data_IF_835429718636
#
_entry.id   IF_835429718636
#
_cell.length_a   1.000
_cell.length_b   1.000
_cell.length_c   1.000
_cell.angle_alpha   90.00
_cell.angle_beta   90.00
_cell.angle_gamma   90.00
#
_symmetry.space_group_name_H-M   'P 1'
#
loop_
_entity.id
_entity.type
_entity.pdbx_description
1 polymer ?
#
# COMPACT_ATOMS: atom_id res chain seq x y z
N UNK A 1 2.26 -21.26 12.40
CA UNK A 1 2.95 -21.76 10.95
C UNK A 1 3.81 -20.00 11.09
N UNK A 2 3.18 -18.75 11.19
CA UNK A 2 4.70 -17.88 11.05
C UNK A 2 5.49 -17.37 12.49
N UNK A 3 5.17 -17.73 13.80
CA UNK A 3 6.42 -18.02 14.40
C UNK A 3 7.33 -19.21 14.08
N UNK A 4 7.05 -20.50 13.08
CA UNK A 4 7.42 -21.29 13.02
C UNK A 4 8.85 -21.03 12.49
N UNK A 5 8.54 -20.02 11.31
CA UNK A 5 8.73 -19.69 10.31
C UNK A 5 9.87 -18.35 10.95
N UNK A 6 9.92 -18.32 12.02
CA UNK A 6 10.54 -16.77 12.50
C UNK A 6 10.39 -15.66 12.04
N UNK A 7 9.18 -15.48 11.41
CA UNK A 7 8.25 -13.81 11.45
C UNK A 7 8.87 -12.74 12.93
N UNK A 8 9.14 -11.50 12.85
CA UNK A 8 9.64 -10.37 13.60
C UNK A 8 8.77 -9.64 13.44
N UNK A 9 7.99 -9.67 12.17
CA UNK A 9 6.58 -8.52 12.57
C UNK A 9 5.37 -9.19 11.65
N UNK A 10 4.44 -8.24 11.81
CA UNK A 10 3.22 -9.36 10.89
C UNK A 10 2.66 -7.78 10.59
N UNK A 11 2.04 -8.25 9.33
CA UNK A 11 1.66 -6.68 9.04
C UNK A 11 0.15 -7.38 8.97
N UNK A 12 -1.20 -6.04 9.19
CA UNK A 12 -2.68 -6.27 9.19
C UNK A 12 -3.18 -5.45 9.05
N UNK A 13 -4.28 -5.31 8.76
CA UNK A 13 -5.47 -4.09 9.18
C UNK A 13 -6.44 -4.37 9.80
N UNK A 14 -6.89 -3.27 10.38
CA UNK A 14 -8.08 -2.95 11.44
C UNK A 14 -9.61 -2.66 10.30
N UNK A 15 -10.16 -3.70 9.98
CA UNK A 15 -11.49 -3.13 9.29
C UNK A 15 -12.67 -2.01 10.03
N UNK A 16 -12.62 -0.90 9.71
CA UNK A 16 -13.39 -0.15 9.85
C UNK A 16 -14.59 -0.42 10.43
N UNK A 17 -15.26 -0.95 9.94
CA UNK A 17 -17.01 -1.94 9.87
C UNK A 17 -17.08 -2.89 11.08
N UNK A 18 -15.39 -3.03 11.74
CA UNK A 18 -15.47 -4.12 12.23
C UNK A 18 -15.67 -3.19 14.38
N UNK A 19 -15.18 -2.15 14.02
CA UNK A 19 -15.12 -0.77 15.40
C UNK A 19 -16.20 -0.26 15.28
N UNK A 20 -16.58 0.35 13.85
CA UNK A 20 -17.42 1.14 13.53
C UNK A 20 -18.22 0.43 12.36
N UNK A 21 -19.45 -0.63 12.54
CA UNK A 21 -19.90 -0.93 11.02
C UNK A 21 -20.41 0.22 10.38
N UNK A 22 -21.12 0.98 10.76
CA UNK A 22 -21.43 2.24 9.43
C UNK A 22 -21.03 3.10 9.25
N UNK A 23 -19.84 3.24 10.29
CA UNK A 23 -18.73 4.40 9.76
C UNK A 23 -18.69 5.84 10.92
N UNK A 24 -20.50 6.06 11.45
CA UNK A 24 -21.04 7.55 11.63
C UNK A 24 -21.53 7.35 13.23
N UNK A 25 -21.22 6.00 14.06
CA UNK A 25 -21.62 5.68 15.23
C UNK A 25 -20.81 6.91 16.33
N UNK A 26 -21.29 6.84 16.93
CA UNK A 26 -21.05 7.68 18.41
C UNK A 26 -20.01 6.98 19.28
N UNK A 27 -20.20 5.76 19.66
CA UNK A 27 -19.36 4.93 20.16
C UNK A 27 -19.09 3.59 19.54
N UNK A 28 -18.08 3.04 19.80
CA UNK A 28 -17.32 1.76 18.62
C UNK A 28 -17.92 0.23 19.25
N UNK A 29 -17.42 -0.48 18.48
CA UNK A 29 -17.89 -2.08 18.81
C UNK A 29 -17.30 -2.77 19.76
N UNK A 30 -17.56 -2.76 21.16
CA UNK A 30 -16.51 -3.68 21.61
C UNK A 30 -15.75 -5.34 21.31
N UNK A 31 -16.92 -5.74 20.93
CA UNK A 31 -16.53 -7.06 20.34
C UNK A 31 -15.74 -6.95 19.35
N UNK A 32 -15.97 -5.43 18.23
CA UNK A 32 -14.57 -5.73 17.32
C UNK A 32 -13.31 -5.40 17.87
N UNK A 33 -12.98 -4.06 19.06
CA UNK A 33 -11.89 -4.00 19.77
C UNK A 33 -11.03 -5.27 20.38
N UNK A 34 -11.85 -6.13 21.06
CA UNK A 34 -11.49 -7.03 21.54
C UNK A 34 -10.94 -8.54 20.76
N UNK A 35 -11.43 -8.53 19.51
CA UNK A 35 -10.51 -9.37 18.44
C UNK A 35 -9.66 -8.94 18.27
N UNK A 36 -9.52 -7.40 18.06
CA UNK A 36 -8.10 -7.17 17.87
C UNK A 36 -7.13 -7.03 19.36
N UNK A 37 -7.65 -7.07 20.18
CA UNK A 37 -6.66 -7.08 21.70
C UNK A 37 -6.32 -8.86 21.51
N UNK A 38 -7.33 -9.46 21.08
CA UNK A 38 -6.81 -11.33 21.34
C UNK A 38 -5.43 -11.49 19.80
N UNK A 39 -5.98 -10.87 18.89
CA UNK A 39 -4.86 -10.80 17.78
C UNK A 39 -3.62 -10.54 18.08
N UNK A 40 -3.68 -9.07 18.29
CA UNK A 40 -2.44 -8.63 19.04
C UNK A 40 -1.18 -9.15 19.79
N UNK A 41 -2.57 -9.50 21.36
CA UNK A 41 -1.90 -10.30 22.43
C UNK A 41 -1.12 -11.97 21.63
N UNK A 42 -2.21 -12.72 20.99
CA UNK A 42 -0.97 -13.81 20.33
C UNK A 42 -0.03 -13.62 19.33
N UNK A 43 -0.05 -12.35 18.87
CA UNK A 43 1.28 -11.86 17.82
C UNK A 43 2.95 -11.56 18.51
N UNK A 44 2.05 -11.15 19.75
CA UNK A 44 3.28 -10.65 21.06
C UNK A 44 4.19 -11.60 21.99
N UNK A 45 3.06 -12.42 21.93
CA UNK A 45 3.78 -13.33 22.57
C UNK A 45 4.30 -14.69 22.16
N UNK A 46 4.62 -14.42 20.62
CA UNK A 46 5.45 -15.14 19.91
C UNK A 46 6.88 -14.12 19.31
N UNK A 47 6.87 -12.81 20.23
CA UNK A 47 8.01 -11.69 19.74
C UNK A 47 7.92 -11.10 18.37
N UNK A 48 6.45 -11.09 17.92
CA UNK A 48 6.07 -11.10 16.64
C UNK A 48 5.41 -9.29 15.98
N UNK A 49 6.20 -8.48 15.99
CA UNK A 49 5.73 -6.95 16.07
C UNK A 49 4.64 -7.05 14.98
N UNK A 50 3.27 -6.59 16.00
CA UNK A 50 1.90 -6.00 14.89
C UNK A 50 2.40 -4.72 14.09
N UNK A 51 2.20 -4.94 12.66
CA UNK A 51 2.24 -3.76 11.87
C UNK A 51 1.05 -3.31 11.25
N UNK A 52 0.41 -2.33 11.98
CA UNK A 52 -1.13 -1.92 11.37
C UNK A 52 -1.46 -0.60 10.35
N UNK A 53 -2.21 -1.11 9.42
CA UNK A 53 -3.15 -0.25 8.63
C UNK A 53 -4.29 0.06 9.23
N UNK A 54 -4.35 1.53 9.29
CA UNK A 54 -5.97 1.89 9.79
C UNK A 54 -7.17 1.52 8.20
N UNK A 55 -6.87 1.72 7.41
CA UNK A 55 -7.67 1.60 6.55
C UNK A 55 -7.10 1.10 5.40
N UNK A 56 -7.43 -0.02 4.83
CA UNK A 56 -7.34 -1.24 3.77
C UNK A 56 -8.00 -1.43 2.82
N UNK A 57 -8.74 -0.58 2.21
CA UNK A 57 -9.99 -0.73 1.09
C UNK A 57 -11.00 -0.73 1.81
N UNK A 58 -11.70 -1.11 3.23
CA UNK A 58 -12.51 -1.63 3.76
C UNK A 58 -13.35 -0.49 3.94
N UNK A 59 -13.65 0.57 3.44
CA UNK A 59 -14.80 1.50 3.97
C UNK A 59 -15.83 0.82 4.23
N UNK A 60 -16.71 1.48 5.75
CA UNK A 60 -17.87 0.89 5.41
C UNK A 60 -18.73 1.63 4.50
N UNK A 61 -19.70 0.83 3.63
CA UNK A 61 -20.44 0.98 2.64
C UNK A 61 -21.79 1.80 2.83
N UNK A 62 -22.16 2.31 3.98
CA UNK A 62 -23.06 3.53 4.81
C UNK A 62 -22.73 4.17 4.38
N UNK A 63 -21.45 4.62 4.50
CA UNK A 63 -20.40 6.27 4.17
C UNK A 63 -20.33 6.22 2.90
N UNK A 64 -20.71 5.20 2.16
CA UNK A 64 -20.23 5.61 -0.10
C UNK A 64 -21.72 6.02 -0.03
N UNK A 65 -22.82 5.12 0.61
CA UNK A 65 -24.72 5.67 0.50
C UNK A 65 -25.00 6.85 0.70
N UNK A 66 -24.65 6.98 2.51
CA UNK A 66 -25.65 7.97 2.70
C UNK A 66 -24.62 9.79 2.80
N UNK A 67 -23.41 9.24 2.20
CA UNK A 67 -22.50 10.70 2.48
C UNK A 67 -21.48 10.51 1.32
N UNK A 68 -21.79 9.71 0.16
CA UNK A 68 -20.65 9.80 -1.40
C UNK A 68 -19.71 9.40 -0.85
N UNK A 69 -19.52 8.64 0.21
CA UNK A 69 -17.78 8.37 0.13
C UNK A 69 -16.70 9.53 0.66
N UNK A 70 -15.25 9.51 0.39
CA UNK A 70 -14.68 10.55 0.26
C UNK A 70 -14.92 12.32 -0.09
N UNK A 71 -15.94 12.05 -1.32
CA UNK A 71 -16.40 13.43 -1.43
C UNK A 71 -17.26 14.35 -0.63
N UNK A 72 -17.35 13.70 0.44
CA UNK A 72 -18.28 14.62 2.26
C UNK A 72 -16.55 14.74 2.81
N UNK A 73 -16.82 16.17 3.18
CA UNK A 73 -16.00 16.27 4.24
C UNK A 73 -15.92 16.19 6.07
N UNK A 74 -17.09 15.48 5.97
CA UNK A 74 -17.74 14.72 7.42
C UNK A 74 -16.65 13.16 7.62
N UNK A 75 -16.33 13.02 6.42
CA UNK A 75 -15.61 11.63 6.60
C UNK A 75 -14.31 12.12 7.07
N UNK A 76 -13.55 13.23 7.20
CA UNK A 76 -12.47 13.66 7.98
C UNK A 76 -12.94 13.71 9.52
N UNK A 77 -13.76 13.74 9.96
CA UNK A 77 -13.98 13.74 12.20
C UNK A 77 -14.47 12.10 11.73
N UNK A 78 -14.99 11.28 11.24
CA UNK A 78 -15.24 9.81 11.51
C UNK A 78 -14.21 9.22 10.94
N UNK A 79 -13.17 9.52 10.58
CA UNK A 79 -11.67 8.66 10.31
C UNK A 79 -11.10 8.77 11.91
N UNK A 80 -11.16 10.40 12.06
CA UNK A 80 -9.81 10.46 12.99
C UNK A 80 -10.96 9.99 13.94
N UNK A 81 -12.37 10.15 14.62
CA UNK A 81 -12.71 9.10 15.68
C UNK A 81 -12.52 7.46 15.59
N UNK A 82 -12.00 7.09 14.58
CA UNK A 82 -11.70 5.82 14.09
C UNK A 82 -10.50 5.51 14.51
N UNK A 83 -9.76 6.58 14.17
CA UNK A 83 -7.84 6.13 14.48
C UNK A 83 -7.98 6.81 16.07
N UNK A 84 -8.62 7.68 16.71
CA UNK A 84 -8.23 7.76 18.05
C UNK A 84 -8.80 6.69 18.52
N UNK A 85 -9.95 5.94 18.97
CA UNK A 85 -10.36 4.85 19.23
C UNK A 85 -8.97 3.71 19.27
N UNK A 86 -8.38 3.57 17.80
CA UNK A 86 -7.40 2.51 17.23
C UNK A 86 -6.60 2.72 18.41
N UNK A 87 -5.81 4.25 18.19
CA UNK A 87 -4.58 4.36 18.87
C UNK A 87 -4.68 4.21 20.45
N UNK A 88 -6.00 4.59 20.99
CA UNK A 88 -6.38 4.64 22.14
C UNK A 88 -6.15 3.14 22.98
N UNK A 89 -6.69 2.65 22.40
CA UNK A 89 -7.04 1.06 22.68
C UNK A 89 -5.36 0.57 22.22
N UNK A 90 -4.59 0.40 21.42
CA UNK A 90 -3.58 -0.37 21.28
C UNK A 90 -2.44 -0.16 20.86
N UNK A 91 -1.73 1.43 21.77
CA UNK A 91 -0.58 2.24 21.70
C UNK A 91 0.47 1.42 22.29
N UNK A 92 -0.65 0.21 23.02
CA UNK A 92 0.91 -0.08 24.00
C UNK A 92 1.44 -1.85 23.55
N UNK A 93 0.74 -1.78 22.26
CA UNK A 93 0.74 -2.85 21.59
C UNK A 93 1.57 -2.74 20.01
N UNK A 94 0.99 -2.03 19.56
CA UNK A 94 1.52 -1.91 18.25
C UNK A 94 1.66 -0.49 18.20
N UNK A 95 3.49 -0.49 17.63
CA UNK A 95 4.57 1.06 17.57
C UNK A 95 4.20 1.38 16.32
N UNK A 96 4.34 0.29 15.07
CA UNK A 96 4.03 1.12 13.44
C UNK A 96 2.74 1.22 12.69
N UNK A 97 2.40 2.23 12.73
CA UNK A 97 0.64 2.79 12.05
C UNK A 97 1.09 3.08 10.88
N UNK A 98 0.18 2.61 9.95
CA UNK A 98 -0.67 3.48 8.23
C UNK A 98 -1.74 3.90 8.65
N UNK A 99 -1.80 5.00 7.91
CA UNK A 99 -2.92 5.50 7.88
C UNK A 99 -3.97 5.04 6.54
N UNK A 100 -3.75 4.88 5.35
CA UNK A 100 -4.38 4.81 4.47
C UNK A 100 -2.96 3.37 3.58
N UNK A 101 -4.01 2.47 3.08
CA UNK A 101 -3.13 1.80 2.47
C UNK A 101 -3.41 1.80 0.17
N UNK A 102 -2.43 2.04 0.00
CA UNK A 102 -1.99 2.51 -1.37
C UNK A 102 -3.16 3.53 -1.67
N UNK A 103 -3.25 4.48 -1.18
CA UNK A 103 -3.92 6.08 -1.21
C UNK A 103 -3.46 6.53 -2.37
N UNK A 104 -2.84 6.48 -3.07
CA UNK A 104 -2.43 7.11 -4.59
C UNK A 104 -2.84 6.25 -5.60
N UNK A 105 -3.49 4.83 -5.48
CA UNK A 105 -3.93 4.18 -6.62
C UNK A 105 -5.77 5.11 -6.90
N UNK A 106 -6.09 5.55 -6.31
CA UNK A 106 -6.96 6.44 -6.40
C UNK A 106 -6.88 7.66 -8.13
N UNK A 107 -5.56 7.76 -7.97
CA UNK A 107 -5.13 8.64 -9.08
C UNK A 107 -5.74 8.11 -10.09
N UNK A 108 -5.53 6.90 -10.29
CA UNK A 108 -6.22 6.39 -11.98
C UNK A 108 -7.83 6.28 -11.65
N UNK A 109 -8.26 7.20 -11.84
CA UNK A 109 -9.71 7.77 -11.74
C UNK A 109 -10.55 7.14 -12.58
N UNK A 110 -9.84 6.37 -14.01
CA UNK A 110 -10.81 5.87 -15.20
C UNK A 110 -11.16 4.52 -14.57
N UNK A 111 -10.44 3.66 -13.40
CA UNK A 111 -10.58 2.77 -13.04
C UNK A 111 -11.61 2.58 -11.54
N UNK A 112 -12.52 2.65 -11.85
CA UNK A 112 -13.90 2.74 -10.97
C UNK A 112 -13.84 1.77 -10.18
N UNK A 113 -13.47 0.69 -10.32
CA UNK A 113 -13.10 -0.97 -8.85
C UNK A 113 -11.89 0.07 -8.16
N UNK A 114 -10.99 0.65 -8.76
CA UNK A 114 -9.68 1.55 -7.71
C UNK A 114 -10.30 2.81 -6.75
N UNK A 115 -11.06 3.38 -7.75
CA UNK A 115 -11.75 4.68 -7.01
C UNK A 115 -12.44 4.72 -5.96
N UNK A 116 -13.82 3.28 -6.16
CA UNK A 116 -14.56 2.68 -5.17
C UNK A 116 -14.66 2.28 -4.16
N UNK A 117 -12.65 1.58 -4.07
CA UNK A 117 -12.57 0.34 -3.08
C UNK A 117 -11.96 1.56 -2.12
N UNK A 118 -10.53 2.96 -3.17
CA UNK A 118 -9.99 3.84 -2.32
C UNK A 118 -10.89 4.79 -1.62
N UNK A 119 -11.77 5.16 -2.44
CA UNK A 119 -12.39 6.87 -1.78
C UNK A 119 -13.80 6.42 -2.05
N UNK A 120 -14.51 5.09 -1.80
CA UNK A 120 -15.97 5.15 -1.97
C UNK A 120 -16.50 6.42 -2.76
N UNK A 121 -16.18 6.85 -3.75
CA UNK A 121 -16.36 7.75 -4.69
C UNK A 121 -17.76 6.76 -5.88
N UNK A 122 -18.55 7.00 -6.22
CA UNK A 122 -19.72 6.59 -6.87
C UNK A 122 -19.96 7.73 -8.18
N UNK A 123 -19.30 7.69 -9.42
CA UNK A 123 -19.34 8.85 -10.62
C UNK A 123 -20.93 8.61 -11.12
N UNK A 124 -21.87 9.72 -11.37
CA UNK A 124 -22.55 9.90 -12.41
C UNK A 124 -22.39 10.37 -13.68
N UNK A 125 -23.25 9.98 -14.63
CA UNK A 125 -23.12 10.30 -15.96
C UNK A 125 -23.00 12.46 -16.12
N UNK A 126 -21.51 12.69 -16.58
CA UNK A 126 -21.32 14.18 -16.49
C UNK A 126 -20.47 14.66 -15.44
N UNK A 127 -20.18 13.81 -14.25
CA UNK A 127 -19.37 13.85 -13.05
C UNK A 127 -18.10 14.13 -13.86
N UNK A 128 -17.16 15.77 -13.69
CA UNK A 128 -15.66 15.95 -13.63
C UNK A 128 -15.08 14.55 -12.95
N UNK A 129 -14.97 13.29 -13.45
CA UNK A 129 -14.14 12.01 -11.94
C UNK A 129 -12.84 12.71 -11.60
N UNK A 130 -11.69 13.14 -12.41
CA UNK A 130 -10.56 13.65 -11.98
C UNK A 130 -10.33 14.84 -10.80
N UNK A 131 -11.61 15.80 -11.16
CA UNK A 131 -11.86 16.77 -9.90
C UNK A 131 -12.20 16.19 -8.76
N UNK A 132 -13.86 15.58 -8.84
CA UNK A 132 -13.89 14.63 -7.88
C UNK A 132 -12.67 13.75 -6.96
N UNK A 133 -11.84 12.99 -7.78
CA UNK A 133 -10.76 12.05 -6.92
C UNK A 133 -10.00 13.17 -6.56
N UNK A 134 -9.54 14.26 -6.68
CA UNK A 134 -8.53 15.34 -6.37
C UNK A 134 -9.29 15.83 -4.92
N UNK A 135 -10.65 15.70 -5.09
CA UNK A 135 -11.54 16.35 -4.17
C UNK A 135 -11.21 15.80 -3.02
N UNK A 136 -11.54 14.20 -2.93
CA UNK A 136 -11.25 12.83 -1.98
C UNK A 136 -10.18 12.42 -1.74
N UNK A 137 -9.23 12.76 -2.80
CA UNK A 137 -7.86 13.02 -2.32
C UNK A 137 -7.50 13.58 -0.99
N UNK A 138 -8.05 15.25 -1.24
CA UNK A 138 -7.94 16.23 -0.52
C UNK A 138 -8.09 15.76 1.34
N UNK A 139 -9.49 15.63 0.95
CA UNK A 139 -10.32 15.48 2.40
C UNK A 139 -9.34 14.07 3.09
N UNK A 140 -9.15 12.65 2.55
CA UNK A 140 -8.17 12.00 2.90
C UNK A 140 -7.12 11.67 3.50
N UNK A 141 -6.13 12.82 2.58
CA UNK A 141 -5.14 13.51 3.05
C UNK A 141 -4.78 14.08 4.31
N UNK A 142 -5.77 15.14 4.92
CA UNK A 142 -6.24 15.79 5.93
C UNK A 142 -6.64 14.60 7.00
N UNK A 143 -7.18 13.79 6.74
CA UNK A 143 -8.01 12.56 7.69
C UNK A 143 -6.65 12.14 8.06
N UNK A 144 -5.78 11.56 7.30
CA UNK A 144 -4.22 10.95 7.72
C UNK A 144 -3.47 11.95 8.50
N UNK A 145 -3.45 13.36 8.35
CA UNK A 145 -2.74 13.90 8.94
C UNK A 145 -3.06 14.61 10.17
N UNK A 146 -4.54 14.36 10.50
CA UNK A 146 -5.25 14.74 11.13
C UNK A 146 -4.84 13.31 12.86
N UNK A 147 -5.05 12.25 11.69
CA UNK A 147 -4.81 10.60 12.68
C UNK A 147 -3.19 11.05 12.83
N UNK A 148 -2.55 11.18 12.89
CA UNK A 148 -0.92 11.63 12.65
C UNK A 148 -0.82 12.22 14.20
N UNK A 149 -1.45 12.99 14.39
CA UNK A 149 -1.60 14.40 15.09
C UNK A 149 -2.18 13.89 16.78
N UNK A 150 -3.56 13.19 16.26
CA UNK A 150 -4.12 12.51 17.52
C UNK A 150 -3.20 11.46 18.17
N UNK A 151 -2.67 10.06 17.01
CA UNK A 151 -1.12 9.05 17.74
C UNK A 151 -0.80 9.48 18.41
N UNK A 152 0.39 11.00 17.96
CA UNK A 152 1.21 11.49 18.65
C UNK A 152 0.72 12.35 20.00
N UNK A 153 0.05 12.51 19.73
CA UNK A 153 -0.44 13.01 21.12
C UNK A 153 -1.04 12.14 21.96
N UNK A 154 -1.78 10.99 21.81
CA UNK A 154 -2.04 9.80 22.98
C UNK A 154 -0.45 9.03 23.28
N UNK A 155 0.68 8.99 21.96
CA UNK A 155 1.61 8.32 22.44
C UNK A 155 2.66 8.91 21.32
N UNK A 156 3.70 10.04 21.91
CA UNK A 156 4.84 10.31 21.31
C UNK A 156 5.59 8.90 20.38
N UNK A 157 5.64 7.98 20.67
CA UNK A 157 6.51 7.04 20.59
C UNK A 157 5.76 6.38 19.08
N UNK A 158 4.80 6.35 18.76
CA UNK A 158 4.40 5.48 18.04
C UNK A 158 4.85 6.25 16.52
N UNK A 159 5.14 5.40 15.73
CA UNK A 159 5.97 5.34 14.54
C UNK A 159 4.71 5.49 13.08
N UNK A 160 3.94 6.58 12.59
CA UNK A 160 2.79 6.87 11.76
C UNK A 160 3.36 6.98 10.05
N UNK A 161 2.97 5.79 9.64
CA UNK A 161 3.42 6.13 8.08
C UNK A 161 2.42 6.47 7.21
N UNK A 162 2.95 6.76 5.99
CA UNK A 162 2.02 6.85 4.80
C UNK A 162 1.80 5.54 4.36
N UNK A 163 1.12 4.83 3.27
CA UNK A 163 1.20 3.22 2.25
C UNK A 163 1.06 3.98 1.13
N UNK A 164 2.26 3.68 0.19
CA UNK A 164 1.90 4.08 -0.91
C UNK A 164 2.48 2.90 -2.43
N UNK A 165 1.28 2.65 -3.06
CA UNK A 165 1.45 1.94 -4.25
C UNK A 165 3.26 2.55 -5.30
N UNK A 166 4.08 2.04 -5.28
CA UNK A 166 4.90 2.44 -6.00
C UNK A 166 5.73 1.73 -7.17
N UNK A 167 5.36 2.10 -8.07
CA UNK A 167 5.82 1.30 -9.19
C UNK A 167 6.34 2.61 -10.30
N UNK A 168 7.62 1.66 -10.66
CA UNK A 168 8.47 2.80 -11.47
C UNK A 168 7.92 2.98 -12.75
N UNK A 169 7.96 4.20 -13.51
CA UNK A 169 7.98 4.80 -14.99
C UNK A 169 8.61 4.85 -15.92
N UNK A 170 9.16 3.66 -16.33
CA UNK A 170 10.50 4.08 -17.28
C UNK A 170 10.01 4.97 -18.52
N UNK A 171 11.21 6.00 -19.03
CA UNK A 171 11.02 6.27 -20.33
C UNK A 171 10.72 5.52 -21.33
N UNK A 172 10.00 5.07 -22.51
CA UNK A 172 10.27 4.50 -23.37
C UNK A 172 11.55 4.31 -24.58
N UNK A 173 12.35 5.72 -23.87
CA UNK A 173 13.50 5.66 -24.87
C UNK A 173 14.51 7.22 -24.35
N UNK A 174 15.46 7.44 -24.96
CA UNK A 174 16.39 8.38 -24.21
C UNK A 174 15.50 9.53 -24.76
N UNK A 175 14.34 9.77 -25.81
CA UNK A 175 14.13 11.33 -26.07
C UNK A 175 13.64 12.07 -25.28
N UNK A 176 13.72 13.42 -24.94
CA UNK A 176 13.84 14.79 -24.22
C UNK A 176 11.85 14.27 -23.53
N UNK A 177 10.76 13.83 -24.51
CA UNK A 177 9.83 14.21 -24.55
C UNK A 177 8.93 13.21 -23.47
N UNK A 178 9.87 11.99 -23.83
CA UNK A 178 9.98 10.56 -23.44
C UNK A 178 10.50 10.66 -22.10
N UNK A 179 11.18 11.08 -21.29
CA UNK A 179 11.77 11.51 -20.41
C UNK A 179 10.45 12.64 -19.08
N UNK A 180 10.61 13.38 -19.93
CA UNK A 180 9.39 14.12 -19.23
C UNK A 180 8.52 13.60 -19.29
N UNK A 181 7.76 12.94 -19.97
CA UNK A 181 6.02 12.13 -19.30
C UNK A 181 6.45 11.25 -18.50
N UNK A 182 7.41 10.39 -18.84
CA UNK A 182 8.06 9.25 -17.50
C UNK A 182 7.79 10.54 -15.85
N UNK A 183 8.52 11.33 -15.99
CA UNK A 183 8.86 11.60 -14.43
C UNK A 183 7.05 12.53 -14.45
N UNK A 184 6.25 13.05 -15.67
CA UNK A 184 5.15 13.69 -14.64
C UNK A 184 4.07 12.41 -14.43
N UNK A 185 4.00 11.75 -15.71
CA UNK A 185 3.61 9.93 -14.98
C UNK A 185 3.68 10.05 -13.38
N UNK A 186 5.03 9.91 -13.03
CA UNK A 186 5.57 9.57 -11.67
C UNK A 186 5.13 10.45 -10.72
N UNK A 187 5.11 11.92 -10.99
CA UNK A 187 4.95 12.91 -10.28
C UNK A 187 2.81 12.77 -9.75
N UNK A 188 2.45 12.60 -10.90
CA UNK A 188 0.66 12.51 -10.69
C UNK A 188 0.02 11.31 -9.88
N UNK A 189 1.16 10.37 -9.56
CA UNK A 189 1.15 9.07 -9.29
C UNK A 189 1.44 9.60 -7.66
N UNK A 190 2.50 9.99 -7.36
CA UNK A 190 3.47 10.08 -6.08
C UNK A 190 3.08 11.73 -5.16
N UNK A 191 2.59 12.74 -6.13
CA UNK A 191 2.18 13.71 -4.81
C UNK A 191 1.59 13.84 -3.79
N UNK A 192 1.32 12.54 -3.63
CA UNK A 192 0.22 12.16 -2.11
C UNK A 192 1.93 12.07 -1.02
N UNK A 193 2.25 11.34 -1.65
CA UNK A 193 3.71 11.14 -0.98
C UNK A 193 4.42 12.43 -0.40
N UNK A 194 4.62 13.59 -1.30
CA UNK A 194 4.81 14.78 -1.09
C UNK A 194 4.13 15.28 -0.21
N UNK A 195 2.99 15.24 -0.37
CA UNK A 195 1.83 16.25 0.96
C UNK A 195 1.79 15.44 1.89
N UNK A 196 2.13 13.84 2.39
CA UNK A 196 2.12 13.27 3.11
C UNK A 196 3.72 13.65 4.09
N UNK A 197 4.70 14.20 3.47
CA UNK A 197 5.90 14.36 4.09
C UNK A 197 6.37 15.57 3.98
N UNK A 198 5.81 16.80 3.20
CA UNK A 198 6.24 17.92 3.31
C UNK A 198 4.92 18.77 4.21
N UNK A 199 3.76 18.14 4.07
CA UNK A 199 2.76 18.91 4.72
C UNK A 199 2.17 19.66 3.42
N UNK A 200 2.10 19.81 2.33
CA UNK A 200 1.86 20.80 1.35
C UNK A 200 2.14 20.36 -0.10
N UNK A 201 0.98 20.86 -0.70
CA UNK A 201 0.71 20.65 -2.22
C UNK A 201 2.43 20.73 -3.12
N UNK A 202 2.64 20.10 -3.98
CA UNK A 202 3.91 20.32 -5.07
C UNK A 202 3.02 21.44 -6.16
N UNK A 203 4.17 22.35 -6.09
CA UNK A 203 4.06 23.71 -6.95
C UNK A 203 3.29 23.42 -8.73
N UNK A 204 4.19 22.10 -9.05
CA UNK A 204 3.45 21.85 -10.84
C UNK A 204 1.51 21.41 -10.32
N UNK A 205 1.28 20.73 -9.29
CA UNK A 205 -0.22 20.49 -9.24
C UNK A 205 -1.25 21.66 -8.66
N UNK A 206 -0.54 22.72 -7.91
CA UNK A 206 -1.27 23.92 -8.21
C UNK A 206 -1.38 24.38 -9.41
N UNK A 207 -0.45 24.33 -9.90
CA UNK A 207 -0.32 25.12 -11.20
C UNK A 207 -1.52 24.01 -12.16
N UNK A 208 -1.46 23.08 -11.90
CA UNK A 208 -2.33 21.75 -12.86
C UNK A 208 -3.44 22.48 -12.26
N UNK A 209 -4.23 22.46 -11.41
CA UNK A 209 -5.38 23.27 -10.76
C UNK A 209 -6.29 24.22 -11.53
N UNK A 210 -4.82 25.20 -11.44
CA UNK A 210 -5.14 26.93 -12.03
C UNK A 210 -5.73 26.64 -13.37
N UNK A 211 -4.93 25.80 -14.26
CA UNK A 211 -5.21 25.53 -16.03
C UNK A 211 -6.63 24.57 -15.96
N UNK A 212 -6.89 23.50 -15.10
CA UNK A 212 -7.83 22.81 -15.00
C UNK A 212 -9.50 23.71 -14.48
N UNK A 213 -9.05 24.97 -13.83
CA UNK A 213 -9.85 26.17 -13.70
C UNK A 213 -11.23 24.80 -12.13
N UNK A 214 -10.04 24.21 -11.37
CA UNK A 214 -10.06 23.43 -10.37
C UNK A 214 -10.33 24.18 -9.11
N UNK A 215 -11.55 24.63 -8.85
CA UNK A 215 -11.80 25.19 -7.48
C UNK A 215 -12.17 24.27 -6.30
N UNK A 216 -11.51 23.37 -5.38
CA UNK A 216 -11.19 22.38 -4.70
C UNK A 216 -11.83 22.86 -3.37
N UNK A 217 -12.83 22.50 -2.14
CA UNK A 217 -12.76 22.92 -0.77
C UNK A 217 -11.68 22.80 -0.02
N UNK A 218 -10.02 23.44 -0.12
CA UNK A 218 -9.22 23.34 0.79
C UNK A 218 -9.40 24.44 1.18
N UNK A 219 -9.34 24.67 2.90
CA UNK A 219 -9.62 25.54 3.80
C UNK A 219 -7.79 25.97 4.28
N UNK A 220 -8.25 27.06 5.16
CA UNK A 220 -6.68 27.57 5.61
C UNK A 220 -6.34 26.30 6.88
N UNK A 221 -7.60 25.78 7.50
CA UNK A 221 -7.03 25.02 8.62
C UNK A 221 -7.12 23.48 8.05
N UNK A 222 -7.33 23.39 6.72
CA UNK A 222 -6.48 22.08 6.03
C UNK A 222 -4.90 22.42 6.31
N UNK A 223 -4.81 22.71 5.47
CA UNK A 223 -3.12 23.47 5.11
C UNK A 223 -3.04 23.28 6.65
N UNK A 224 -2.88 23.71 7.68
CA UNK A 224 -2.60 23.88 8.97
C UNK A 224 -2.51 22.68 9.23
N UNK A 225 -3.75 21.49 9.45
CA UNK A 225 -3.44 19.84 9.89
C UNK A 225 -2.41 19.63 8.71
N UNK A 226 -2.27 19.51 7.10
CA UNK A 226 -1.09 18.72 6.64
C UNK A 226 0.34 19.32 7.30
N UNK A 227 0.21 20.40 7.34
CA UNK A 227 1.71 21.15 7.77
C UNK A 227 2.22 20.10 9.09
N UNK A 228 0.96 20.26 9.85
CA UNK A 228 1.65 19.84 11.71
C UNK A 228 1.30 18.00 11.84
N UNK A 229 0.95 17.32 10.61
CA UNK A 229 0.53 15.82 10.60
C UNK A 229 1.35 15.27 9.77
N UNK A 230 2.58 15.54 9.26
CA UNK A 230 3.32 15.27 8.66
C UNK A 230 3.65 13.74 9.22
N UNK A 231 3.86 12.59 8.32
CA UNK A 231 4.74 11.68 8.69
C UNK A 231 6.09 10.69 9.23
N UNK A 232 6.32 9.84 9.72
CA UNK A 232 7.06 9.75 10.32
C UNK A 232 8.55 8.87 9.38
N UNK A 233 7.68 8.16 8.50
CA UNK A 233 8.24 7.18 7.55
C UNK A 233 7.18 6.84 6.29
N UNK A 234 7.87 6.42 5.30
CA UNK A 234 7.11 5.74 3.97
C UNK A 234 7.07 4.51 4.12
N UNK A 235 6.10 4.21 3.92
CA UNK A 235 5.62 2.67 3.89
C UNK A 235 4.94 2.98 2.49
N UNK A 236 5.64 1.45 1.71
CA UNK A 236 5.16 1.04 0.05
C UNK A 236 5.10 -0.31 -0.32
N UNK A 237 4.33 -0.39 -1.38
CA UNK A 237 4.47 -2.32 -2.04
C UNK A 237 5.31 -1.59 -3.54
N UNK A 238 5.75 -2.64 -3.59
CA UNK A 238 6.44 -2.76 -5.12
C UNK A 238 6.03 -4.19 -5.74
N UNK A 239 5.53 -4.03 -6.60
CA UNK A 239 5.64 -5.34 -7.32
C UNK A 239 5.75 -5.46 -9.07
N UNK A 240 6.04 -4.03 -9.50
CA UNK A 240 5.74 -4.12 -11.31
C UNK A 240 6.87 -2.14 -11.00
N UNK A 241 7.37 -2.36 -12.34
CA UNK A 241 7.34 -1.14 -13.01
C UNK A 241 6.49 -0.95 -14.42
N UNK A 242 6.31 -0.18 -14.96
CA UNK A 242 5.99 0.43 -16.16
C UNK A 242 6.72 1.04 -17.42
N UNK A 243 6.68 1.25 -18.33
CA UNK A 243 7.27 2.01 -19.30
C UNK A 243 6.49 2.70 -20.19
N UNK A 244 6.79 4.11 -20.02
CA UNK A 244 5.55 5.11 -21.16
C UNK A 244 5.92 5.99 -21.73
N UNK A 245 5.45 5.79 -23.09
CA UNK A 245 6.08 6.63 -24.54
C UNK A 245 5.24 7.92 -24.63
N UNK A 246 5.78 9.22 -24.64
CA UNK A 246 5.51 10.09 -25.39
C UNK A 246 4.28 9.93 -26.65
N UNK A 247 2.95 10.38 -26.53
CA UNK A 247 2.22 10.98 -27.59
C UNK A 247 1.74 12.54 -27.83
N UNK A 248 1.80 12.68 -29.00
CA UNK A 248 1.18 14.42 -29.28
C UNK A 248 -0.33 14.27 -28.39
N UNK A 249 -1.20 13.08 -27.95
CA UNK A 249 -2.49 13.66 -27.17
C UNK A 249 -2.16 13.01 -25.82
N UNK A 250 -1.42 12.96 -24.75
CA UNK A 250 -1.55 12.23 -24.07
C UNK A 250 -0.85 13.50 -22.92
N UNK A 251 -2.15 13.72 -22.00
CA UNK A 251 -2.20 14.87 -20.92
C UNK A 251 -1.47 14.24 -19.56
N UNK A 252 -0.20 14.02 -19.69
CA UNK A 252 0.52 13.72 -18.29
C UNK A 252 0.01 12.68 -17.49
N UNK A 253 -0.75 11.61 -17.61
CA UNK A 253 -1.70 11.04 -16.68
C UNK A 253 -0.92 9.52 -17.12
N UNK A 254 -0.99 8.52 -15.63
CA UNK A 254 -0.80 7.62 -15.63
C UNK A 254 -1.94 6.60 -15.90
N UNK A 255 -1.16 5.48 -16.64
CA UNK A 255 -1.25 4.23 -17.22
C UNK A 255 -1.85 4.95 -18.73
N UNK A 256 -1.49 5.64 -19.22
CA UNK A 256 -2.10 6.04 -20.65
C UNK A 256 -0.57 5.54 -21.69
N UNK A 257 -1.55 4.52 -22.24
CA UNK A 257 -0.14 4.05 -23.84
C UNK A 257 1.07 3.38 -23.23
N UNK A 258 1.14 3.16 -22.05
CA UNK A 258 2.07 2.09 -21.33
C UNK A 258 2.32 0.94 -22.72
N UNK A 259 4.17 0.95 -22.86
CA UNK A 259 4.73 0.23 -23.43
C UNK A 259 5.38 -0.94 -22.69
N UNK A 260 5.29 -2.07 -23.90
CA UNK A 260 6.46 -3.26 -23.16
C UNK A 260 7.34 -2.80 -22.98
N UNK A 261 8.28 -3.65 -21.67
CA UNK A 261 9.81 -2.90 -21.87
C UNK A 261 10.60 -4.29 -21.82
N UNK A 262 11.38 -3.87 -23.25
CA UNK A 262 11.75 -5.16 -23.91
C UNK A 262 13.16 -6.15 -23.02
N UNK A 263 13.25 -5.36 -22.45
CA UNK A 263 14.41 -5.48 -20.92
C UNK A 263 14.09 -6.66 -20.35
N UNK A 264 12.44 -6.61 -19.34
CA UNK A 264 12.08 -7.13 -18.33
C UNK A 264 11.30 -7.86 -18.89
N UNK A 265 11.74 -9.33 -18.00
CA UNK A 265 10.62 -10.29 -18.23
C UNK A 265 9.36 -10.38 -17.43
N UNK A 266 7.88 -10.73 -17.43
CA UNK A 266 6.74 -10.89 -16.91
C UNK A 266 6.44 -12.06 -16.09
N UNK A 267 5.30 -11.91 -15.32
CA UNK A 267 4.89 -13.43 -14.76
C UNK A 267 3.38 -13.41 -15.60
N UNK A 268 2.85 -14.58 -15.35
CA UNK A 268 1.61 -15.02 -16.12
C UNK A 268 0.58 -13.97 -15.89
N UNK A 269 0.74 -13.08 -15.02
CA UNK A 269 -0.63 -11.84 -15.37
C UNK A 269 0.50 -10.81 -15.92
N UNK A 270 1.38 -10.25 -16.91
CA UNK A 270 1.92 -9.91 -17.43
C UNK A 270 2.39 -8.56 -16.65
N UNK A 271 2.95 -8.80 -15.08
CA UNK A 271 3.16 -8.01 -14.59
C UNK A 271 4.64 -8.22 -14.61
N UNK A 272 5.63 -6.83 -14.90
CA UNK A 272 7.31 -6.85 -15.02
C UNK A 272 7.30 -7.20 -13.62
N UNK A 273 8.53 -8.33 -13.66
CA UNK A 273 9.52 -8.87 -12.12
C UNK A 273 11.15 -7.71 -13.08
N UNK A 274 10.96 -6.86 -11.99
CA UNK A 274 11.95 -6.06 -12.00
C UNK A 274 12.42 -5.67 -10.48
N UNK A 275 13.87 -6.89 -10.27
CA UNK A 275 14.46 -6.55 -9.17
C UNK A 275 15.19 -4.56 -8.95
N UNK A 276 15.86 -4.79 -9.88
CA UNK A 276 16.49 -3.76 -9.86
C UNK A 276 15.55 -1.90 -9.83
N UNK A 277 14.32 -2.41 -10.46
CA UNK A 277 13.08 -1.57 -10.09
C UNK A 277 12.83 -0.87 -8.67
N UNK A 278 13.14 -2.18 -7.87
CA UNK A 278 13.00 -2.09 -6.07
C UNK A 278 14.28 -1.08 -5.69
N UNK A 279 15.29 -1.44 -6.26
CA UNK A 279 16.41 -0.37 -5.69
C UNK A 279 16.30 1.14 -6.68
N UNK A 280 15.82 0.95 -7.78
CA UNK A 280 15.51 2.77 -8.03
C UNK A 280 14.53 3.17 -7.28
N UNK A 281 13.04 2.42 -7.26
CA UNK A 281 12.32 3.11 -6.10
C UNK A 281 12.83 3.61 -5.18
N UNK A 282 13.52 2.19 -4.27
CA UNK A 282 13.91 3.07 -2.84
C UNK A 282 15.27 4.34 -2.70
N UNK A 283 15.93 4.05 -3.86
CA UNK A 283 16.68 5.52 -3.95
C UNK A 283 16.13 6.98 -4.41
N UNK A 284 14.50 6.56 -5.61
CA UNK A 284 13.86 7.65 -5.18
C UNK A 284 13.44 8.36 -4.51
N UNK A 285 12.59 7.08 -3.66
CA UNK A 285 11.94 8.12 -2.22
C UNK A 285 13.01 8.59 -1.21
N UNK A 286 14.01 7.87 -0.65
CA UNK A 286 15.13 8.60 -0.21
C UNK A 286 15.51 10.30 -0.70
N UNK A 287 16.30 10.20 -2.02
CA UNK A 287 16.02 11.41 -2.53
C UNK A 287 15.14 12.44 -2.36
N UNK A 288 14.01 11.73 -2.84
CA UNK A 288 13.04 13.02 -2.68
C UNK A 288 12.38 13.57 -1.70
N UNK A 289 12.33 12.52 -0.22
CA UNK A 289 11.58 12.77 0.96
C UNK A 289 12.43 12.40 2.26
N UNK A 290 13.67 12.01 2.42
CA UNK A 290 14.36 11.85 3.27
C UNK A 290 14.14 11.30 4.22
N UNK A 291 13.27 10.24 4.10
CA UNK A 291 12.38 9.69 5.39
C UNK A 291 12.65 8.44 5.47
N UNK A 292 12.67 7.47 6.49
CA UNK A 292 12.94 5.93 6.42
C UNK A 292 12.08 5.36 5.30
N UNK A 293 11.90 4.54 5.06
CA UNK A 293 11.18 3.43 4.10
C UNK A 293 10.93 2.17 4.66
N UNK A 294 9.87 1.55 4.53
CA UNK A 294 9.44 0.08 4.87
C UNK A 294 8.60 -0.13 3.71
N UNK A 295 9.38 -1.30 3.11
CA UNK A 295 8.41 -1.97 2.26
C UNK A 295 7.46 -3.13 2.72
N UNK A 296 6.37 -3.01 2.76
CA UNK A 296 5.05 -3.47 3.91
C UNK A 296 4.28 -4.30 2.80
N UNK A 297 4.40 -4.43 1.34
CA UNK A 297 3.88 -5.41 0.07
C UNK A 297 5.37 -5.64 -0.89
N UNK A 298 5.72 -6.89 -0.80
CA UNK A 298 6.52 -7.67 -2.33
C UNK A 298 5.86 -8.72 -2.54
N UNK A 299 5.89 -9.31 -3.68
CA UNK A 299 5.67 -10.91 -3.59
C UNK A 299 5.04 -10.79 -5.36
N UNK A 300 5.19 -12.42 -5.77
CA UNK A 300 5.35 -13.20 -7.19
C UNK A 300 3.77 -13.75 -7.13
N UNK A 301 2.80 -13.44 -7.53
CA UNK A 301 1.38 -14.16 -8.13
C UNK A 301 2.44 -15.36 -8.88
N UNK A 302 2.01 -16.65 -8.76
CA UNK A 302 1.95 -17.67 -9.35
C UNK A 302 0.90 -18.96 -9.36
N UNK A 303 1.60 -19.75 -10.58
CA UNK A 303 0.20 -20.83 -10.32
C UNK A 303 1.29 -22.09 -9.75
N UNK A 304 0.91 -22.16 -8.30
CA UNK A 304 1.40 -23.61 -7.85
C UNK A 304 0.40 -25.08 -7.71
N UNK A 305 1.11 -25.70 -7.91
CA UNK A 305 1.46 -26.95 -8.28
C UNK A 305 1.06 -28.25 -6.53
N UNK A 306 0.43 -28.57 -6.25
CA UNK A 306 0.75 -29.59 -5.16
C UNK A 306 0.87 -30.98 -5.93
N UNK A 307 1.83 -31.73 -5.24
CA UNK A 307 2.15 -32.94 -5.75
C UNK A 307 1.66 -34.18 -5.22
N UNK A 308 1.66 -35.11 -5.35
CA UNK A 308 0.42 -36.48 -4.69
C UNK A 308 0.99 -36.80 -3.20
N UNK A 309 2.27 -36.22 -2.81
CA UNK A 309 2.84 -36.39 -1.61
C UNK A 309 2.95 -34.85 -0.86
N UNK A 310 1.53 -34.19 -1.02
CA UNK A 310 1.79 -33.08 -1.21
C UNK A 310 2.61 -31.88 -0.42
N UNK A 311 3.71 -32.07 -1.43
CA UNK A 311 5.13 -31.33 -1.68
C UNK A 311 4.45 -29.79 -2.73
N UNK A 312 5.07 -28.83 -2.57
CA UNK A 312 5.16 -27.48 -3.72
C UNK A 312 6.50 -27.07 -4.24
N UNK A 313 6.87 -27.42 -4.93
CA UNK A 313 8.25 -26.78 -5.40
C UNK A 313 8.21 -25.21 -6.54
N UNK A 314 7.75 -24.41 -5.40
CA UNK A 314 8.40 -22.82 -6.25
C UNK A 314 9.53 -22.40 -6.05
N UNK A 315 10.30 -22.89 -6.80
CA UNK A 315 11.91 -22.52 -6.64
C UNK A 315 11.88 -20.84 -7.50
N UNK A 316 10.83 -21.03 -8.63
CA UNK A 316 10.35 -19.42 -8.92
C UNK A 316 10.46 -18.45 -7.88
N UNK A 317 9.78 -18.69 -6.74
CA UNK A 317 9.52 -17.70 -5.74
C UNK A 317 10.40 -17.29 -4.99
N UNK A 318 11.09 -18.11 -4.90
CA UNK A 318 12.35 -18.28 -4.20
C UNK A 318 13.67 -17.30 -4.82
N UNK A 319 13.56 -17.99 -6.49
CA UNK A 319 14.42 -16.93 -7.04
C UNK A 319 13.92 -15.39 -7.50
N UNK A 320 12.57 -15.21 -7.53
CA UNK A 320 12.25 -13.86 -7.22
C UNK A 320 12.31 -12.67 -5.95
N UNK A 321 12.43 -13.47 -4.78
CA UNK A 321 12.36 -13.19 -3.42
C UNK A 321 13.93 -13.13 -3.53
N UNK A 322 14.80 -13.67 -3.74
CA UNK A 322 16.35 -13.94 -3.83
C UNK A 322 16.99 -12.48 -4.94
N UNK A 323 16.33 -12.76 -5.55
CA UNK A 323 16.93 -11.10 -6.58
C UNK A 323 16.44 -9.51 -6.18
N UNK A 324 14.89 -9.36 -5.90
CA UNK A 324 14.36 -8.56 -4.94
C UNK A 324 15.40 -8.55 -3.79
N UNK A 325 15.41 -8.70 -3.01
CA UNK A 325 16.19 -8.59 -1.67
C UNK A 325 17.61 -8.35 -2.13
N UNK A 326 18.53 -8.98 -3.03
CA UNK A 326 19.81 -7.98 -3.28
C UNK A 326 19.83 -7.17 -3.72
N UNK A 327 18.46 -6.68 -4.43
CA UNK A 327 18.84 -5.61 -4.93
C UNK A 327 18.48 -4.43 -3.58
N UNK A 328 17.61 -4.75 -2.83
CA UNK A 328 17.19 -4.15 -1.76
C UNK A 328 18.46 -3.87 -0.26
N UNK A 329 19.52 -5.16 -0.35
CA UNK A 329 20.41 -4.76 -0.07
C UNK A 329 21.45 -3.97 -0.37
N UNK A 330 21.60 -3.60 -1.82
CA UNK A 330 22.31 -3.02 -2.34
C UNK A 330 21.74 -1.88 -2.28
N UNK A 331 20.38 -0.84 -2.44
CA UNK A 331 19.79 -0.06 -2.03
C UNK A 331 20.71 0.33 -0.28
N UNK A 332 20.52 -0.63 0.62
CA UNK A 332 20.80 -0.27 1.57
C UNK A 332 22.55 0.25 2.11
N UNK A 333 23.40 -1.72 1.89
CA UNK A 333 24.67 -0.97 1.77
C UNK A 333 25.71 -0.03 0.77
N UNK A 334 25.00 -0.41 -0.54
CA UNK A 334 25.80 1.10 -1.22
C UNK A 334 25.20 2.59 -1.27
N UNK A 335 24.00 2.79 -1.29
CA UNK A 335 23.51 3.66 -1.57
C UNK A 335 22.65 4.33 0.02
N UNK A 336 22.70 3.91 0.94
CA UNK A 336 22.54 4.07 1.75
C UNK A 336 21.28 4.40 2.56
N UNK A 337 20.07 4.02 1.55
CA UNK A 337 18.81 3.75 2.47
C UNK A 337 18.74 3.62 3.64
N UNK A 338 17.74 4.17 4.35
CA UNK A 338 17.55 3.50 5.74
C UNK A 338 16.22 3.16 5.42
N UNK A 339 16.61 1.66 5.83
CA UNK A 339 15.31 0.82 5.60
C UNK A 339 14.71 0.03 6.63
N UNK A 340 13.43 0.18 7.41
CA UNK A 340 13.56 -0.07 8.59
C UNK A 340 12.82 -1.74 8.47
N UNK A 341 12.19 -2.16 7.65
CA UNK A 341 12.44 -3.74 7.59
C UNK A 341 11.69 -4.15 6.14
N UNK A 342 11.13 -5.67 6.06
CA UNK A 342 10.71 -5.79 4.58
C UNK A 342 9.68 -7.04 4.91
N UNK A 343 8.28 -6.70 4.52
CA UNK A 343 7.40 -7.47 4.78
C UNK A 343 7.30 -7.96 3.20
N UNK A 344 6.83 -9.38 3.11
CA UNK A 344 6.27 -10.28 1.73
C UNK A 344 4.53 -9.85 1.54
N UNK A 345 4.32 -9.74 0.64
CA UNK A 345 2.72 -9.90 0.62
C UNK A 345 2.49 -11.28 0.68
N UNK A 346 1.30 -11.72 1.06
CA UNK A 346 0.74 -13.16 1.50
C UNK A 346 1.31 -13.93 2.27
N UNK A 347 1.79 -14.26 3.41
CA UNK A 347 2.37 -15.18 3.97
C UNK A 347 1.89 -16.64 3.55
N UNK A 348 0.27 -16.56 3.63
CA UNK A 348 -0.63 -17.77 3.32
C UNK A 348 -1.28 -17.41 2.02
N UNK A 349 -1.56 -18.40 1.40
CA UNK A 349 -1.90 -18.56 0.31
C UNK A 349 -3.66 -17.47 0.49
N UNK A 350 -3.65 -16.63 -0.61
CA UNK A 350 -5.15 -16.17 -0.41
C UNK A 350 -5.81 -15.70 -1.71
N UNK A 351 -7.23 -15.29 -1.62
CA UNK A 351 -7.68 -14.66 -3.11
C UNK A 351 -7.31 -13.54 -3.42
N UNK A 352 -6.68 -13.19 -4.54
CA UNK A 352 -6.17 -12.28 -4.95
C UNK A 352 -7.01 -10.98 -5.05
N UNK A 353 -6.06 -9.95 -4.72
CA UNK A 353 -7.32 -8.16 -4.08
C UNK A 353 -7.40 -8.16 -5.74
N UNK A 354 -6.61 -8.08 -6.66
CA UNK A 354 -6.37 -7.85 -8.27
C UNK A 354 -7.07 -8.67 -8.81
N UNK A 355 -7.51 -9.62 -8.78
CA UNK A 355 -8.17 -10.69 -10.21
C UNK A 355 -9.33 -11.52 -9.37
N UNK A 356 -9.40 -11.68 -7.91
CA UNK A 356 -10.14 -12.54 -7.40
C UNK A 356 -10.13 -13.42 -7.33
N UNK A 357 -9.17 -14.49 -7.93
CA UNK A 357 -8.61 -15.46 -8.06
C UNK A 357 -7.97 -16.43 -6.91
N UNK A 358 -7.93 -17.34 -6.50
CA UNK A 358 -7.37 -18.33 -5.60
C UNK A 358 -6.32 -18.77 -6.25
N UNK A 359 -5.86 -19.24 -7.35
CA UNK A 359 -5.35 -19.80 -8.19
C UNK A 359 -3.92 -19.09 -8.43
N UNK A 360 -3.94 -17.57 -8.44
CA UNK A 360 -2.81 -16.15 -8.00
C UNK A 360 -2.09 -16.43 -6.61
N UNK A 361 -1.19 -17.82 -6.86
CA UNK A 361 -0.93 -17.94 -5.29
C UNK A 361 0.05 -16.63 -4.69
N UNK A 362 0.49 -16.51 -3.96
CA UNK A 362 1.50 -15.26 -3.24
C UNK A 362 1.99 -16.33 -2.24
N UNK A 363 1.18 -17.10 -1.58
CA UNK A 363 2.04 -17.03 -0.22
C UNK A 363 3.00 -18.35 0.26
N UNK A 364 3.68 -18.52 0.87
CA UNK A 364 4.80 -19.27 1.45
C UNK A 364 4.41 -20.65 2.20
N UNK A 365 2.98 -20.52 2.31
CA UNK A 365 1.63 -21.21 2.92
C UNK A 365 1.06 -21.65 2.00
N UNK A 366 0.71 -22.98 1.01
CA UNK A 366 -0.21 -23.30 0.30
C UNK A 366 -1.59 -23.49 0.85
N UNK A 367 -2.97 -23.24 0.79
CA UNK A 367 -3.88 -23.26 1.05
C UNK A 367 -4.95 -24.31 0.11
N UNK A 368 -4.98 -25.46 0.61
CA UNK A 368 -6.32 -26.59 -0.52
C UNK A 368 -7.25 -25.87 -0.28
N UNK A 369 -7.17 -24.52 -1.63
CA UNK A 369 -8.70 -24.16 -1.88
C UNK A 369 -8.44 -24.13 -3.72
N UNK A 370 -9.85 -23.70 -4.41
CA UNK A 370 -9.91 -23.45 -5.82
C UNK A 370 -10.67 -22.29 -6.18
N UNK A 371 -10.21 -21.85 -6.86
CA UNK A 371 -11.31 -20.08 -7.36
C UNK A 371 -13.01 -20.16 -6.87
N UNK A 372 -13.23 -21.84 -6.33
CA UNK A 372 -14.61 -21.94 -6.42
C UNK A 372 -14.92 -21.92 -5.12
N UNK A 373 -14.06 -21.99 -4.21
CA UNK A 373 -14.02 -21.88 -2.72
C UNK A 373 -14.23 -23.56 -2.60
N UNK A 374 -13.53 -24.25 -3.15
CA UNK A 374 -13.88 -26.13 -2.95
C UNK A 374 -12.09 -26.19 -2.78
N UNK A 375 -12.18 -27.45 -1.75
CA UNK A 375 -11.20 -28.13 -1.18
C UNK A 375 -11.18 -28.37 0.40
N UNK A 376 -9.60 -29.09 0.48
CA UNK A 376 -9.69 -29.05 2.08
C UNK A 376 -9.69 -28.25 3.08
N UNK A 377 -9.02 -27.33 2.43
CA UNK A 377 -8.14 -25.90 3.26
C UNK A 377 -7.50 -26.10 4.28
N UNK A 378 -6.74 -27.42 4.17
CA UNK A 378 -5.84 -27.49 4.66
C UNK A 378 -4.03 -26.49 4.36
N UNK A 379 -3.57 -26.80 5.12
CA UNK A 379 -2.28 -25.59 4.95
C UNK A 379 -0.89 -26.39 5.00
N UNK A 380 -0.05 -26.07 3.58
CA UNK A 380 0.91 -26.83 3.47
C UNK A 380 1.97 -25.93 3.38
N UNK A 381 3.57 -26.24 4.29
CA UNK A 381 4.33 -25.31 3.77
C UNK A 381 5.23 -25.36 2.23
N UNK A 382 5.38 -24.48 1.69
CA UNK A 382 6.10 -24.75 0.23
C UNK A 382 7.39 -24.36 0.58
N UNK A 383 8.48 -25.11 -0.76
CA UNK A 383 9.73 -25.07 -0.85
C UNK A 383 10.29 -23.91 0.03
N UNK A 384 9.70 -22.34 -0.59
CA UNK A 384 9.92 -20.85 -0.36
C UNK A 384 9.73 -20.63 1.25
N UNK A 385 9.19 -21.45 2.15
CA UNK A 385 8.55 -21.43 3.69
C UNK A 385 10.01 -22.01 4.17
N UNK A 386 10.53 -22.38 3.99
CA UNK A 386 11.59 -23.57 4.13
C UNK A 386 13.17 -22.30 4.42
N UNK A 387 13.13 -21.78 2.86
CA UNK A 387 14.06 -20.85 2.40
C UNK A 387 14.16 -19.78 3.33
N UNK A 388 12.91 -19.19 3.29
CA UNK A 388 12.63 -17.62 3.89
C UNK A 388 12.55 -17.51 5.23
N UNK A 389 12.60 -18.75 5.97
CA UNK A 389 13.10 -19.23 7.08
C UNK A 389 14.02 -18.62 7.60
N UNK A 390 15.05 -18.97 6.63
CA UNK A 390 16.66 -19.21 6.39
C UNK A 390 16.61 -17.99 6.28
N UNK A 391 16.35 -17.04 5.21
CA UNK A 391 16.76 -15.56 5.04
C UNK A 391 16.32 -14.70 6.39
N UNK A 392 15.12 -15.11 6.89
CA UNK A 392 14.68 -14.46 8.72
C UNK A 392 15.76 -14.38 9.07
N UNK A 393 16.09 -15.71 9.55
CA UNK A 393 17.11 -16.09 10.34
C UNK A 393 18.36 -15.47 10.26
N UNK A 394 18.83 -15.62 9.42
CA UNK A 394 20.23 -14.60 9.01
C UNK A 394 20.08 -13.21 8.40
N UNK A 395 19.05 -12.48 8.90
CA UNK A 395 18.58 -11.23 8.55
C UNK A 395 19.40 -10.71 6.93
N UNK A 396 18.88 -11.41 6.21
CA UNK A 396 19.01 -11.54 4.80
C UNK A 396 20.69 -11.85 4.51
N UNK A 397 21.05 -12.33 4.91
CA UNK A 397 23.09 -12.95 4.92
C UNK A 397 23.09 -14.09 4.23
N UNK A 398 21.94 -14.77 4.30
CA UNK A 398 21.97 -16.47 3.98
C UNK A 398 20.91 -16.56 2.63
N UNK A 399 21.00 -16.26 1.01
CA UNK A 399 20.25 -15.99 0.30
C UNK A 399 20.65 -17.66 -0.36
N UNK A 400 21.04 -18.33 -0.58
CA UNK A 400 21.00 -19.75 -0.66
C UNK A 400 20.03 -20.51 -0.98
#
# INVERSE_FOLDING_TARGET
MMAKMGFKAFRTSIAWTRIFPNGDEDAPNEAGLKFYDDLFDELLKYGIQPVVTLSHFEMPYHLVTEYGGWSNRKLIDFFARFAHVCFERYHNKVKYWMTFNEINNQANYEDIGNVLKNSGLLFKKGDDKEKMMYQAAHYELVASAEAVQIGHAIDPSLQIGCMLAFCPIYPASSKPEDILFAQRAMDSRLYFGDVHVNGEYPNWLKAYFDRKNYHLDITKKDLQILKNGTVDYIAFSYYMSFTAKYTDHMDYREYQDLVSNPYIKTNDWGWAIDPVGLRYAMNWMTTRWHKPLFIVENGLGAYDKMTADHQIHDDYRIQYFRDHIKQMEKAVIDDGVDLIGYLPWGCIDLVSASTGEMKKRYGFIYVDEDDYGKGSFKRYPKDSFYWYKKVIASNGADLD
#
